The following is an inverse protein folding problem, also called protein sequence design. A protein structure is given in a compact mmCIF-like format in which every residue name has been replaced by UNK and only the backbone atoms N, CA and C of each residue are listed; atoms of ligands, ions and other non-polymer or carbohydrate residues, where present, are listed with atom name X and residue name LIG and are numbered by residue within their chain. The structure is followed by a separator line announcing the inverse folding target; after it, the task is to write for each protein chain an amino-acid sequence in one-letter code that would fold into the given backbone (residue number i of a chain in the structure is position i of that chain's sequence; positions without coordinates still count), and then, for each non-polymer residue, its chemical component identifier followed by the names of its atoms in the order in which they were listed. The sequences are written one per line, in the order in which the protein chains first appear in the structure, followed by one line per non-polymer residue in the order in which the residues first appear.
data_IF_916940549265
#
_entry.id   IF_916940549265
#
_cell.length_a   1.000
_cell.length_b   1.000
_cell.length_c   1.000
_cell.angle_alpha   90.00
_cell.angle_beta   90.00
_cell.angle_gamma   90.00
#
_symmetry.space_group_name_H-M   'P 1'
#
loop_
_entity.id
_entity.type
_entity.pdbx_description
1 polymer ?
#
# COMPACT_ATOMS: atom_id res chain seq x y z
N UNK A 1 28.67 8.77 12.71
CA UNK A 1 26.79 9.70 12.01
C UNK A 1 26.35 7.84 11.98
N UNK A 2 26.97 6.83 11.61
CA UNK A 2 26.03 5.55 11.53
C UNK A 2 26.13 4.64 12.92
N UNK A 3 27.13 4.78 13.13
CA UNK A 3 27.07 3.81 14.82
C UNK A 3 26.05 4.72 15.98
N UNK A 4 25.83 5.54 15.57
CA UNK A 4 24.76 6.73 16.64
C UNK A 4 23.25 6.38 16.20
N UNK A 5 23.17 6.38 14.65
CA UNK A 5 21.57 6.26 14.55
C UNK A 5 21.19 4.74 14.91
N UNK A 6 22.30 3.74 14.33
CA UNK A 6 22.02 2.48 14.73
C UNK A 6 21.99 2.44 16.42
N UNK A 7 22.55 2.73 17.21
CA UNK A 7 22.41 2.67 18.76
C UNK A 7 20.79 3.61 19.09
N UNK A 8 20.83 4.96 18.12
CA UNK A 8 19.12 5.21 18.81
C UNK A 8 18.02 4.69 17.57
N UNK A 9 18.76 3.62 17.06
CA UNK A 9 17.16 2.51 16.44
C UNK A 9 17.28 1.55 17.50
N UNK A 10 18.06 0.81 18.22
CA UNK A 10 17.72 -0.16 18.99
C UNK A 10 17.28 0.49 20.16
N UNK A 11 17.45 1.68 20.55
CA UNK A 11 17.11 2.28 21.76
C UNK A 11 15.54 2.59 21.58
N UNK A 12 15.21 2.92 20.18
CA UNK A 12 13.57 3.47 20.03
C UNK A 12 12.94 2.10 19.54
N UNK A 13 13.33 0.88 18.97
CA UNK A 13 13.02 -0.11 18.64
C UNK A 13 12.66 -1.11 19.62
N UNK A 14 13.18 -0.87 21.02
CA UNK A 14 13.42 -2.30 21.88
C UNK A 14 12.33 -0.86 22.68
N UNK A 15 11.74 -0.07 22.90
CA UNK A 15 10.88 0.75 23.63
C UNK A 15 9.45 0.33 22.99
N UNK A 16 9.41 0.39 21.47
CA UNK A 16 8.40 0.19 20.94
C UNK A 16 7.77 -1.28 20.94
N UNK A 17 8.79 -1.83 20.77
CA UNK A 17 8.55 -3.76 20.45
C UNK A 17 9.22 -4.43 22.02
N UNK A 18 8.91 -4.20 22.79
CA UNK A 18 9.55 -4.97 23.76
C UNK A 18 9.74 -6.40 23.93
N UNK A 19 8.99 -7.16 22.99
CA UNK A 19 8.32 -8.37 23.12
C UNK A 19 9.63 -9.47 21.87
N UNK A 20 10.30 -8.02 21.01
CA UNK A 20 11.59 -8.51 19.98
C UNK A 20 12.39 -9.39 20.57
N UNK A 21 13.34 -10.24 20.07
CA UNK A 21 14.33 -10.42 20.56
C UNK A 21 15.70 -9.76 19.88
N UNK A 22 16.76 -10.49 20.05
CA UNK A 22 17.99 -9.74 19.50
C UNK A 22 18.40 -10.00 18.02
N UNK A 23 18.15 -11.34 17.46
CA UNK A 23 18.04 -11.32 16.37
C UNK A 23 17.09 -10.94 15.47
N UNK A 24 15.72 -10.21 15.75
CA UNK A 24 14.85 -9.91 15.46
C UNK A 24 14.80 -8.29 15.32
N UNK A 25 15.51 -7.24 16.24
CA UNK A 25 16.27 -6.34 16.34
C UNK A 25 17.38 -6.35 15.69
N UNK A 26 18.18 -7.24 14.83
CA UNK A 26 19.51 -6.61 14.40
C UNK A 26 19.14 -6.99 12.87
N UNK A 27 17.88 -8.01 12.22
CA UNK A 27 17.60 -7.99 11.42
C UNK A 27 16.60 -6.44 10.82
N UNK A 28 15.84 -6.11 11.91
CA UNK A 28 15.10 -4.90 11.65
C UNK A 28 15.86 -3.65 11.36
N UNK A 29 17.20 -3.99 11.90
CA UNK A 29 17.95 -2.77 12.03
C UNK A 29 18.74 -2.78 11.07
N UNK A 30 18.93 -4.07 10.03
CA UNK A 30 19.78 -4.00 9.04
C UNK A 30 18.80 -3.10 7.89
N UNK A 31 17.55 -3.81 7.58
CA UNK A 31 16.18 -3.38 6.94
C UNK A 31 15.81 -2.03 7.18
N UNK A 32 16.54 -1.43 8.52
CA UNK A 32 16.07 0.20 8.73
C UNK A 32 17.24 1.09 8.21
N UNK A 33 18.27 0.10 8.07
CA UNK A 33 19.75 1.04 7.22
C UNK A 33 19.23 1.06 5.70
N UNK A 34 19.04 -0.01 5.35
CA UNK A 34 18.55 -0.35 4.08
C UNK A 34 18.07 0.66 3.39
N UNK A 35 16.31 0.96 4.31
CA UNK A 35 15.90 2.14 3.69
C UNK A 35 16.50 3.35 4.16
N UNK A 36 16.75 3.93 4.81
CA UNK A 36 17.58 4.57 4.69
C UNK A 36 18.78 4.94 3.65
N UNK A 37 19.59 4.07 3.02
CA UNK A 37 20.65 4.06 1.93
C UNK A 37 19.69 4.68 0.81
N UNK A 38 18.57 3.73 0.43
CA UNK A 38 17.81 3.53 -0.87
C UNK A 38 17.00 4.55 -0.86
N UNK A 39 16.07 4.94 0.20
CA UNK A 39 14.69 5.80 -0.18
C UNK A 39 15.40 7.30 -0.86
N UNK A 40 14.93 7.33 -1.99
CA UNK A 40 14.51 8.18 -2.81
C UNK A 40 14.65 9.80 -2.64
N UNK A 41 13.63 9.89 -1.76
CA UNK A 41 14.21 11.62 -1.21
C UNK A 41 15.19 11.98 -0.35
N UNK A 42 16.34 12.54 -0.45
CA UNK A 42 18.09 12.35 0.11
C UNK A 42 17.55 13.29 1.45
N UNK A 43 16.51 14.80 1.05
CA UNK A 43 16.59 15.58 1.96
C UNK A 43 15.65 14.95 2.99
N UNK A 44 14.94 14.71 2.65
CA UNK A 44 13.99 14.09 3.96
C UNK A 44 14.61 12.53 4.80
N UNK A 45 15.41 12.02 4.19
CA UNK A 45 16.37 10.94 5.02
C UNK A 45 17.30 11.94 5.41
N UNK A 46 17.51 13.08 5.20
CA UNK A 46 18.37 13.40 5.73
C UNK A 46 18.51 14.22 7.37
N UNK A 47 16.94 15.09 7.25
CA UNK A 47 16.23 15.40 8.61
C UNK A 47 15.94 14.28 8.97
N UNK A 48 15.83 13.15 9.22
CA UNK A 48 15.35 12.16 9.82
C UNK A 48 16.92 10.90 10.27
N UNK A 49 17.73 11.29 9.83
CA UNK A 49 19.45 11.03 10.31
C UNK A 49 19.73 11.77 11.20
N UNK A 50 19.42 13.12 10.79
CA UNK A 50 19.76 14.30 12.14
C UNK A 50 18.99 14.25 13.01
N UNK A 51 17.51 14.15 12.86
CA UNK A 51 16.37 13.59 14.26
C UNK A 51 17.31 12.02 15.16
N UNK A 52 17.73 11.25 14.05
CA UNK A 52 17.80 10.20 15.22
C UNK A 52 19.46 10.77 15.99
N UNK A 53 20.40 11.25 15.45
CA UNK A 53 21.37 11.59 15.70
C UNK A 53 21.27 12.44 17.31
N UNK A 54 20.64 13.40 17.43
CA UNK A 54 20.37 14.16 18.16
C UNK A 54 19.55 13.35 19.35
N UNK A 55 18.33 12.82 18.78
CA UNK A 55 17.96 11.60 20.03
C UNK A 55 19.04 11.16 20.64
N UNK A 56 19.62 10.87 19.97
CA UNK A 56 20.77 9.96 20.92
C UNK A 56 21.55 10.47 21.64
N UNK A 57 21.73 12.05 21.69
CA UNK A 57 22.43 12.59 22.92
C UNK A 57 21.62 13.28 24.05
N UNK A 58 20.27 13.84 23.87
CA UNK A 58 19.95 14.87 24.84
C UNK A 58 18.82 13.88 25.80
N UNK A 59 17.98 13.06 24.89
CA UNK A 59 16.10 13.11 25.73
C UNK A 59 16.50 11.36 26.22
N UNK A 60 17.45 10.70 25.36
CA UNK A 60 17.63 9.11 25.55
C UNK A 60 17.14 8.69 26.84
N UNK A 61 17.85 8.93 27.95
CA UNK A 61 17.70 8.71 29.08
C UNK A 61 16.37 8.88 30.07
N UNK A 62 15.25 10.06 30.05
CA UNK A 62 14.26 10.12 30.23
C UNK A 62 12.92 9.40 29.36
N UNK A 63 13.65 9.60 28.23
CA UNK A 63 12.40 8.52 27.30
C UNK A 63 12.82 7.21 27.51
N UNK A 64 13.55 6.63 27.70
CA UNK A 64 13.33 5.55 27.57
C UNK A 64 13.31 4.50 29.30
N UNK A 65 13.04 5.36 30.20
CA UNK A 65 12.89 4.41 31.34
C UNK A 65 11.53 4.90 31.67
N UNK A 66 10.68 5.18 31.07
CA UNK A 66 8.70 5.07 31.16
C UNK A 66 7.86 4.77 30.00
N UNK A 67 8.68 4.11 28.55
CA UNK A 67 7.87 4.03 28.19
C UNK A 67 7.57 4.99 27.11
N UNK A 68 7.44 6.18 27.21
CA UNK A 68 7.09 7.75 26.43
C UNK A 68 7.75 7.51 25.07
N UNK A 69 8.04 7.39 24.05
CA UNK A 69 8.30 7.05 22.71
C UNK A 69 7.46 6.86 22.20
N UNK A 70 6.12 6.02 22.37
CA UNK A 70 4.81 5.72 22.07
C UNK A 70 4.63 7.02 21.81
N UNK A 71 3.73 7.79 23.22
CA UNK A 71 3.38 9.12 23.02
C UNK A 71 4.15 10.17 23.35
N UNK A 72 5.52 10.18 22.86
CA UNK A 72 5.99 11.24 22.38
C UNK A 72 5.94 11.60 20.92
N UNK A 73 6.21 9.98 20.41
CA UNK A 73 5.62 9.87 19.11
C UNK A 73 4.20 10.16 18.34
N UNK A 74 3.09 10.40 18.91
CA UNK A 74 1.96 10.09 19.07
C UNK A 74 1.73 11.89 18.58
N UNK A 75 2.50 11.98 20.10
CA UNK A 75 2.16 13.94 20.02
C UNK A 75 3.02 14.56 18.58
N UNK A 76 3.73 13.98 18.39
CA UNK A 76 5.01 14.57 17.33
C UNK A 76 3.59 14.34 16.34
N UNK A 77 3.04 13.36 15.74
CA UNK A 77 2.18 13.14 14.74
C UNK A 77 0.86 14.47 14.96
N UNK A 78 0.22 14.45 16.21
CA UNK A 78 -0.71 14.99 16.61
C UNK A 78 -0.87 16.39 16.19
N UNK A 79 0.74 17.36 16.06
CA UNK A 79 0.96 18.68 16.39
C UNK A 79 1.01 19.49 15.35
N UNK A 80 0.55 20.80 15.57
CA UNK A 80 -0.16 21.33 14.83
C UNK A 80 1.11 22.31 13.90
N UNK A 81 2.32 21.64 14.11
CA UNK A 81 3.51 22.12 12.97
C UNK A 81 3.98 21.21 12.14
N UNK A 82 3.78 21.50 10.77
CA UNK A 82 4.06 20.41 9.87
C UNK A 82 5.33 19.54 10.15
N UNK A 83 6.27 20.24 10.35
CA UNK A 83 7.71 19.70 10.69
C UNK A 83 7.98 18.63 11.94
N UNK A 84 6.71 18.97 12.99
CA UNK A 84 6.88 18.01 13.86
C UNK A 84 6.16 16.86 13.34
N UNK A 85 4.93 16.96 12.86
CA UNK A 85 3.99 15.73 12.16
C UNK A 85 4.84 14.98 10.95
N UNK A 86 5.74 15.65 9.91
CA UNK A 86 6.37 15.04 9.20
C UNK A 86 7.49 13.92 10.15
N UNK A 87 8.35 14.15 11.30
CA UNK A 87 8.89 13.45 12.16
C UNK A 87 8.16 12.06 12.44
N UNK A 88 7.59 12.93 13.33
CA UNK A 88 6.53 11.98 14.17
C UNK A 88 5.87 10.43 13.12
N UNK A 89 5.69 10.79 11.50
CA UNK A 89 4.86 9.91 10.87
C UNK A 89 5.92 9.58 10.13
N UNK A 90 7.15 9.92 10.06
CA UNK A 90 8.43 9.34 8.72
C UNK A 90 8.99 7.93 9.97
N UNK A 91 9.31 8.38 10.93
CA UNK A 91 9.90 7.65 12.22
C UNK A 91 8.62 6.48 12.72
N UNK A 92 7.51 6.53 12.73
CA UNK A 92 6.81 5.64 13.15
C UNK A 92 6.60 4.77 12.05
N UNK A 93 6.50 5.22 10.78
CA UNK A 93 6.47 4.57 9.33
C UNK A 93 7.27 3.41 9.12
N UNK A 94 8.45 4.20 9.33
CA UNK A 94 10.01 3.25 9.30
C UNK A 94 10.16 2.32 10.32
N UNK A 95 9.91 2.62 11.60
CA UNK A 95 9.83 1.96 12.77
C UNK A 95 9.12 0.44 12.14
N UNK A 96 8.03 0.89 11.82
CA UNK A 96 6.84 -0.03 11.81
C UNK A 96 6.65 -1.21 10.35
N UNK A 97 7.87 -0.47 8.92
CA UNK A 97 8.14 -1.42 7.97
C UNK A 97 9.02 -2.12 8.61
N UNK A 98 10.07 -1.58 9.41
CA UNK A 98 11.36 -2.58 9.82
C UNK A 98 10.94 -3.66 10.73
N UNK A 99 10.00 -3.46 11.95
CA UNK A 99 9.17 -4.52 12.51
C UNK A 99 8.62 -5.35 11.45
N UNK A 100 8.50 -5.30 10.54
CA UNK A 100 7.42 -6.55 9.26
C UNK A 100 8.80 -7.34 9.13
N UNK A 101 10.15 -6.71 8.71
CA UNK A 101 10.88 -7.56 8.18
C UNK A 101 10.88 -8.68 9.19
N UNK A 102 10.87 -8.03 10.61
CA UNK A 102 11.82 -9.65 11.65
C UNK A 102 10.41 -10.63 11.48
N UNK A 103 8.89 -10.20 11.56
CA UNK A 103 7.91 -10.36 11.80
C UNK A 103 7.77 -11.66 10.26
N UNK A 104 8.38 -11.11 9.04
CA UNK A 104 8.32 -12.00 7.60
C UNK A 104 9.84 -13.22 7.47
N UNK A 105 10.63 -12.51 8.18
CA UNK A 105 11.52 -13.34 8.35
C UNK A 105 11.81 -14.83 9.09
N UNK A 106 10.91 -14.57 10.03
CA UNK A 106 10.53 -15.94 11.13
C UNK A 106 9.21 -16.12 10.31
N UNK A 107 9.16 -17.52 9.43
CA UNK A 107 8.37 -18.86 9.21
C UNK A 107 7.07 -18.62 10.11
N UNK A 108 7.29 -18.16 11.58
CA UNK A 108 5.83 -18.04 12.38
C UNK A 108 4.55 -17.69 11.94
N UNK A 109 5.01 -16.40 11.75
CA UNK A 109 3.88 -15.62 11.36
C UNK A 109 3.14 -16.04 10.59
N UNK A 110 4.02 -16.50 9.47
CA UNK A 110 3.04 -17.12 8.12
C UNK A 110 2.39 -18.69 8.37
N UNK A 111 3.12 -19.26 9.15
CA UNK A 111 2.85 -20.67 9.99
C UNK A 111 1.97 -20.05 10.57
N UNK A 112 1.73 -19.54 11.76
CA UNK A 112 0.49 -19.37 12.56
C UNK A 112 -0.54 -18.75 11.90
N UNK A 113 -0.77 -18.02 11.16
CA UNK A 113 -1.85 -18.04 10.37
C UNK A 113 -2.41 -18.66 8.76
N UNK A 114 -1.43 -19.68 9.38
CA UNK A 114 -1.70 -20.69 7.77
C UNK A 114 -1.42 -19.92 6.47
N UNK A 115 -0.90 -19.20 5.99
CA UNK A 115 -1.08 -18.02 4.54
C UNK A 115 -1.10 -19.09 3.76
N UNK A 116 -1.30 -18.85 2.65
CA UNK A 116 -1.78 -19.60 1.38
C UNK A 116 -0.47 -19.57 0.86
N UNK A 117 0.57 -20.27 0.46
CA UNK A 117 1.72 -19.99 -0.12
C UNK A 117 1.04 -19.90 -2.12
N UNK A 118 1.00 -18.93 -2.70
CA UNK A 118 0.60 -18.82 -3.90
C UNK A 118 1.61 -19.55 -4.76
N UNK A 119 1.10 -20.25 -5.57
CA UNK A 119 1.99 -20.92 -6.43
C UNK A 119 1.01 -20.60 -8.18
N UNK A 120 1.61 -19.50 -8.74
CA UNK A 120 1.32 -18.72 -9.78
C UNK A 120 2.01 -19.33 -11.13
N UNK A 121 1.52 -20.37 -11.82
CA UNK A 121 2.52 -21.08 -13.02
C UNK A 121 2.29 -20.36 -14.39
N UNK A 122 2.13 -18.59 -14.58
CA UNK A 122 2.16 -17.89 -15.42
C UNK A 122 3.40 -17.23 -15.89
N UNK A 123 4.09 -17.62 -16.47
CA UNK A 123 5.16 -16.89 -16.80
C UNK A 123 4.98 -16.27 -18.23
N UNK A 124 4.74 -14.80 -18.09
CA UNK A 124 4.77 -13.97 -18.64
C UNK A 124 6.06 -13.56 -19.94
N UNK A 125 5.78 -13.90 -20.97
CA UNK A 125 6.50 -13.56 -22.08
C UNK A 125 7.10 -11.98 -21.57
N UNK A 126 8.48 -11.81 -21.66
CA UNK A 126 9.70 -10.75 -21.95
C UNK A 126 9.57 -10.51 -23.25
N UNK A 127 8.79 -9.38 -24.15
CA UNK A 127 9.13 -9.28 -25.76
C UNK A 127 10.63 -9.10 -25.52
N UNK A 128 11.20 -9.57 -26.50
CA UNK A 128 12.58 -9.61 -26.72
C UNK A 128 12.61 -8.41 -27.56
N UNK A 129 12.02 -7.72 -28.58
CA UNK A 129 11.96 -6.99 -29.53
C UNK A 129 10.91 -6.02 -29.67
N UNK A 130 10.95 -5.11 -29.86
CA UNK A 130 9.83 -3.85 -29.65
C UNK A 130 9.03 -3.46 -31.12
N UNK A 131 7.91 -3.50 -31.78
CA UNK A 131 7.43 -3.53 -33.18
C UNK A 131 8.35 -2.08 -33.36
N UNK A 132 8.53 -2.21 -34.61
CA UNK A 132 9.15 -0.75 -35.31
C UNK A 132 7.79 0.14 -34.92
N UNK A 133 6.38 0.25 -34.97
CA UNK A 133 6.11 1.00 -35.26
C UNK A 133 5.15 0.69 -33.92
N UNK A 134 3.96 1.61 -33.38
CA UNK A 134 2.82 1.24 -32.99
C UNK A 134 1.71 2.24 -33.12
N UNK A 135 0.68 1.62 -33.58
CA UNK A 135 -0.67 2.59 -33.91
C UNK A 135 -0.91 3.24 -32.05
N UNK A 136 -1.05 2.48 -30.98
CA UNK A 136 -1.35 3.35 -30.23
C UNK A 136 -0.15 2.56 -28.34
N UNK A 137 0.24 3.65 -28.23
CA UNK A 137 0.83 4.06 -26.92
C UNK A 137 0.32 4.22 -25.66
N UNK A 138 0.02 2.86 -24.39
CA UNK A 138 -0.79 3.28 -23.24
C UNK A 138 0.48 3.43 -21.99
N UNK A 139 0.37 4.41 -21.37
CA UNK A 139 1.53 4.82 -20.26
C UNK A 139 0.74 4.19 -19.37
N UNK A 140 1.18 3.25 -18.89
CA UNK A 140 0.97 3.08 -17.52
C UNK A 140 -0.55 1.69 -17.53
N UNK A 141 -0.01 0.81 -16.51
CA UNK A 141 -1.25 -0.51 -16.30
C UNK A 141 -2.13 0.18 -15.74
N UNK A 142 -2.20 0.44 -14.67
CA UNK A 142 -3.52 0.95 -13.94
C UNK A 142 -4.93 0.63 -14.27
N UNK A 143 -5.32 1.19 -14.00
CA UNK A 143 -7.31 0.50 -14.01
C UNK A 143 -7.33 1.81 -15.32
N UNK A 144 -7.23 2.58 -15.44
CA UNK A 144 -7.73 3.22 -16.74
C UNK A 144 -6.90 2.72 -17.97
N UNK A 145 -5.67 2.77 -17.67
CA UNK A 145 -4.73 2.23 -18.80
C UNK A 145 -5.11 0.75 -19.50
N UNK A 146 -5.15 -0.13 -18.42
CA UNK A 146 -5.79 -1.54 -18.49
C UNK A 146 -6.82 -1.89 -19.32
N UNK A 147 -7.75 -0.59 -19.30
CA UNK A 147 -9.14 -0.79 -19.85
C UNK A 147 -9.62 -0.09 -20.83
N UNK A 148 -8.66 0.96 -21.24
CA UNK A 148 -8.11 1.70 -22.64
C UNK A 148 -7.29 0.71 -23.30
N UNK A 149 -6.63 -0.06 -22.91
CA UNK A 149 -5.75 -1.41 -23.90
C UNK A 149 -6.66 -2.14 -24.31
N UNK A 150 -7.64 -2.55 -23.36
CA UNK A 150 -8.38 -3.60 -23.41
C UNK A 150 -9.56 -3.18 -24.67
N UNK A 151 -9.99 -1.93 -24.39
CA UNK A 151 -10.85 -1.91 -25.44
C UNK A 151 -10.21 -1.46 -26.91
N UNK A 152 -9.37 -1.05 -27.13
CA UNK A 152 -8.66 -0.38 -28.22
C UNK A 152 -7.68 -1.46 -29.08
N UNK A 153 -7.54 -2.92 -28.39
CA UNK A 153 -6.36 -3.85 -28.93
C UNK A 153 -7.17 -4.45 -30.19
N UNK A 154 -8.52 -4.92 -29.81
CA UNK A 154 -9.76 -5.43 -31.21
C UNK A 154 -9.64 -4.42 -32.77
N UNK A 155 -9.18 -3.23 -32.32
CA UNK A 155 -9.03 -2.59 -33.25
C UNK A 155 -7.45 -1.80 -33.96
N UNK A 156 -6.86 -1.95 -33.14
CA UNK A 156 -5.31 -1.25 -33.27
C UNK A 156 -4.41 -2.26 -32.61
N UNK A 157 -3.50 -2.09 -32.68
CA UNK A 157 -2.09 -2.09 -32.61
C UNK A 157 -1.46 -1.81 -30.92
N UNK A 158 -1.91 -2.13 -29.86
CA UNK A 158 -1.44 -1.69 -28.71
C UNK A 158 -0.63 -1.98 -28.12
N UNK A 159 0.28 -1.25 -27.26
CA UNK A 159 1.45 -1.54 -26.27
C UNK A 159 1.39 -0.73 -24.81
N UNK A 160 1.19 -1.62 -24.29
CA UNK A 160 1.27 -1.18 -22.82
C UNK A 160 3.04 -0.77 -22.34
N UNK A 161 2.93 0.42 -21.90
CA UNK A 161 4.41 0.53 -20.59
C UNK A 161 3.93 1.28 -19.46
N UNK A 162 4.98 0.12 -18.80
CA UNK A 162 4.77 0.41 -17.02
C UNK A 162 6.20 0.50 -16.52
N UNK A 163 6.42 1.19 -15.41
CA UNK A 163 7.68 1.42 -15.24
C UNK A 163 7.54 0.32 -14.25
N UNK A 164 6.82 -0.37 -13.64
CA UNK A 164 6.51 -1.31 -12.41
C UNK A 164 6.72 -3.26 -12.86
N UNK A 165 6.99 -3.32 -12.34
CA UNK A 165 7.62 -4.99 -12.12
C UNK A 165 6.06 -5.45 -11.72
N UNK A 166 6.40 -6.79 -12.37
CA UNK A 166 5.54 -8.22 -12.79
C UNK A 166 5.52 -8.75 -11.77
N UNK A 167 4.07 -8.68 -10.80
CA UNK A 167 4.04 -10.01 -9.62
C UNK A 167 3.74 -11.49 -10.20
N UNK A 168 5.68 -11.76 -9.59
CA UNK A 168 5.48 -12.87 -9.72
C UNK A 168 5.47 -13.67 -8.21
N UNK A 169 5.61 -15.80 -8.30
CA UNK A 169 4.82 -15.95 -6.56
C UNK A 169 6.55 -15.98 -5.64
N UNK A 170 7.42 -16.12 -6.79
CA UNK A 170 8.96 -16.09 -5.75
C UNK A 170 9.12 -14.91 -4.44
N UNK A 171 8.03 -14.02 -4.88
CA UNK A 171 8.56 -12.39 -3.81
C UNK A 171 7.07 -12.10 -3.31
N UNK A 172 6.53 -13.15 -2.55
CA UNK A 172 5.50 -12.77 -1.97
C UNK A 172 5.61 -12.75 -0.21
N UNK A 173 6.65 -11.51 0.19
CA UNK A 173 6.76 -11.64 1.32
C UNK A 173 6.17 -9.81 1.32
N UNK A 174 5.47 -9.17 2.31
CA UNK A 174 5.49 -7.40 2.38
C UNK A 174 6.32 -6.83 2.66
N UNK A 175 7.67 -7.29 3.14
CA UNK A 175 9.07 -6.45 2.49
C UNK A 175 9.26 -6.36 1.01
N UNK A 176 9.50 -7.27 -0.07
CA UNK A 176 9.56 -7.32 -1.37
C UNK A 176 7.91 -6.46 -2.00
N UNK A 177 7.35 -6.61 -0.86
CA UNK A 177 5.68 -5.64 -1.26
C UNK A 177 5.91 -4.51 -1.80
N UNK A 178 6.50 -4.16 -0.21
CA UNK A 178 6.86 -2.56 0.27
C UNK A 178 7.98 -1.81 -0.78
N UNK A 179 9.11 -2.79 -1.23
CA UNK A 179 10.02 -1.78 -2.04
C UNK A 179 9.52 -2.33 -3.64
N UNK A 180 8.69 -2.92 -3.91
CA UNK A 180 8.78 -2.81 -5.72
C UNK A 180 7.51 -3.10 -6.15
N UNK A 181 6.31 -2.67 -5.37
CA UNK A 181 5.42 -2.45 -5.47
C UNK A 181 4.37 -1.31 -5.23
N UNK A 182 4.81 -0.50 -4.11
CA UNK A 182 4.91 0.67 -3.86
C UNK A 182 5.70 2.16 -3.92
N UNK A 183 5.22 3.22 -4.20
CA UNK A 183 5.58 4.49 -4.38
C UNK A 183 6.44 4.77 -3.27
N UNK A 184 7.34 4.94 -2.86
CA UNK A 184 8.62 5.26 -2.01
C UNK A 184 8.41 4.60 -0.71
N UNK A 185 8.22 3.07 -0.72
CA UNK A 185 8.43 1.86 0.27
C UNK A 185 6.70 2.25 1.13
N UNK A 186 5.98 2.44 0.59
CA UNK A 186 4.44 3.11 1.00
C UNK A 186 4.52 3.95 2.16
N UNK A 187 5.71 5.08 1.83
CA UNK A 187 5.77 5.93 3.03
C UNK A 187 5.26 7.26 2.51
N UNK A 188 4.91 7.18 1.25
CA UNK A 188 4.10 8.67 0.42
C UNK A 188 3.28 9.17 1.37
N UNK A 189 2.93 10.65 1.44
CA UNK A 189 2.37 11.51 2.39
C UNK A 189 1.84 12.81 1.24
N UNK A 190 0.97 13.14 1.79
CA UNK A 190 0.90 14.71 1.19
C UNK A 190 1.56 15.97 1.93
N UNK A 191 2.28 17.04 1.35
CA UNK A 191 2.58 18.12 2.10
C UNK A 191 2.59 18.34 3.01
N UNK A 192 0.94 18.12 3.50
CA UNK A 192 0.83 18.59 5.19
C UNK A 192 1.41 17.42 6.06
N UNK A 193 1.88 16.42 6.02
CA UNK A 193 1.90 14.86 6.31
C UNK A 193 0.46 14.71 7.41
N UNK A 194 -0.14 14.71 6.92
CA UNK A 194 -1.90 14.56 7.48
C UNK A 194 -2.31 13.17 7.10
N UNK A 195 -1.72 12.80 5.81
CA UNK A 195 -2.28 11.68 4.87
C UNK A 195 -1.04 10.88 4.41
N UNK A 196 -1.40 9.63 4.32
CA UNK A 196 -0.51 8.73 4.09
C UNK A 196 -0.73 8.28 2.24
N UNK A 197 -0.42 7.81 1.93
CA UNK A 197 -0.81 8.07 0.20
C UNK A 197 0.50 6.38 -0.29
N UNK A 198 -0.84 5.48 -0.60
CA UNK A 198 -0.28 4.02 -0.62
C UNK A 198 -0.69 3.77 -2.03
N UNK A 199 0.64 4.23 -3.42
CA UNK A 199 0.45 4.20 -4.47
C UNK A 199 0.81 3.03 -5.19
N UNK A 200 0.20 2.48 -5.92
CA UNK A 200 1.01 1.38 -6.85
C UNK A 200 2.26 1.71 -7.80
N UNK A 201 3.29 1.04 -7.60
CA UNK A 201 3.78 1.22 -8.78
C UNK A 201 4.74 -0.29 -10.13
N UNK A 202 3.56 -1.51 -8.85
CA UNK A 202 3.47 -2.60 -9.91
C UNK A 202 2.72 -2.59 -11.49
N UNK A 203 2.95 -3.78 -12.51
CA UNK A 203 1.79 -3.59 -13.13
C UNK A 203 0.86 -4.03 -12.83
N UNK A 204 -0.22 -3.22 -13.02
CA UNK A 204 -1.62 -3.03 -13.03
C UNK A 204 -1.75 -2.13 -11.47
N UNK A 205 -0.97 -1.28 -11.40
CA UNK A 205 -0.81 -0.29 -10.44
C UNK A 205 -1.15 -0.38 -9.45
N UNK A 206 -2.54 1.21 -8.64
CA UNK A 206 -2.98 0.80 -7.94
C UNK A 206 -3.87 -0.56 -7.44
N UNK A 207 -4.33 -1.13 -8.42
CA UNK A 207 -5.24 -2.37 -8.33
C UNK A 207 -4.56 -3.80 -8.34
N UNK A 208 -3.36 -3.51 -8.41
CA UNK A 208 -2.55 -4.62 -7.88
C UNK A 208 -2.43 -4.59 -6.08
N UNK A 209 -2.60 -3.87 -5.61
CA UNK A 209 -2.35 -3.50 -4.25
C UNK A 209 -3.44 -2.64 -3.36
N UNK A 210 -4.64 -2.82 -3.86
CA UNK A 210 -5.83 -2.88 -3.25
C UNK A 210 -6.24 -3.64 -3.05
N UNK A 211 -7.69 -3.14 -1.82
CA UNK A 211 -8.50 -4.60 -1.23
C UNK A 211 -9.43 -4.70 -1.87
N UNK A 212 -9.09 -4.98 -3.64
CA UNK A 212 -10.27 -5.58 -4.43
C UNK A 212 -12.02 -4.32 -4.12
N UNK A 213 -11.86 -3.52 -2.84
CA UNK A 213 -13.25 -2.91 -2.78
C UNK A 213 -13.45 -2.23 -4.46
N UNK A 214 -15.06 -2.52 -4.87
CA UNK A 214 -15.37 -1.78 -5.97
C UNK A 214 -16.73 -1.08 -6.36
N UNK A 215 -16.97 0.20 -5.25
CA UNK A 215 -17.90 0.69 -5.24
C UNK A 215 -18.40 1.30 -6.45
N UNK A 216 -19.55 1.69 -6.48
CA UNK A 216 -20.11 2.62 -7.74
C UNK A 216 -20.12 3.86 -7.05
N UNK A 217 -19.91 4.54 -8.21
CA UNK A 217 -20.43 6.37 -7.59
C UNK A 217 -21.67 6.56 -6.96
N UNK A 218 -21.70 7.37 -6.02
CA UNK A 218 -23.50 7.53 -5.54
C UNK A 218 -23.83 8.99 -6.87
N UNK A 219 -24.95 8.78 -6.70
CA UNK A 219 -25.36 9.28 -7.67
C UNK A 219 -25.68 10.94 -7.46
N UNK A 220 -25.83 11.41 -6.21
CA UNK A 220 -25.06 13.08 -5.16
C UNK A 220 -23.99 13.36 -6.17
N UNK A 221 -22.90 12.38 -5.78
CA UNK A 221 -21.75 12.73 -6.38
C UNK A 221 -21.60 12.83 -7.94
N UNK A 222 -22.21 12.15 -8.94
CA UNK A 222 -22.39 12.46 -10.23
C UNK A 222 -22.91 13.61 -10.66
N UNK A 223 -24.00 13.94 -9.59
CA UNK A 223 -24.80 15.33 -9.89
C UNK A 223 -23.85 16.14 -9.48
N UNK A 224 -22.69 16.71 -8.56
CA UNK A 224 -21.90 17.12 -7.57
C UNK A 224 -20.63 17.14 -8.97
N UNK A 225 -20.26 16.13 -9.48
CA UNK A 225 -19.30 16.04 -10.78
C UNK A 225 -19.40 16.78 -11.72
N UNK A 226 -21.07 16.78 -12.50
CA UNK A 226 -21.50 17.24 -12.80
C UNK A 226 -21.71 19.12 -13.34
N UNK A 227 -21.92 19.29 -12.08
CA UNK A 227 -21.97 20.54 -11.39
C UNK A 227 -20.69 21.35 -11.71
N UNK A 228 -19.67 20.84 -11.78
CA UNK A 228 -18.28 21.03 -11.67
C UNK A 228 -17.20 21.10 -12.84
N UNK A 229 -17.74 20.08 -13.78
CA UNK A 229 -17.94 19.85 -15.36
C UNK A 229 -18.03 20.82 -16.24
N UNK A 230 -17.05 21.18 -16.94
CA UNK A 230 -17.22 21.34 -18.53
C UNK A 230 -18.58 21.03 -18.96
N UNK A 231 -18.19 19.69 -19.35
CA UNK A 231 -19.38 18.66 -19.88
C UNK A 231 -20.31 18.16 -18.69
N UNK A 232 -21.38 19.58 -19.17
CA UNK A 232 -22.35 19.26 -18.02
C UNK A 232 -23.68 18.05 -18.63
N UNK A 233 -23.72 17.50 -17.52
CA UNK A 233 -24.60 16.07 -17.37
C UNK A 233 -23.99 14.88 -18.37
N UNK A 234 -22.60 14.96 -17.94
CA UNK A 234 -21.96 13.84 -19.01
C UNK A 234 -21.62 12.71 -17.84
N UNK A 235 -21.84 12.86 -16.12
CA UNK A 235 -21.48 11.80 -15.66
C UNK A 235 -22.94 11.14 -15.25
N UNK A 236 -24.30 11.65 -15.62
CA UNK A 236 -25.47 11.17 -15.63
C UNK A 236 -26.22 10.82 -16.76
N UNK A 237 -25.12 10.73 -17.84
CA UNK A 237 -25.46 10.26 -18.96
C UNK A 237 -25.64 8.84 -18.83
N UNK A 238 -26.66 8.32 -19.86
CA UNK A 238 -26.64 6.69 -20.31
C UNK A 238 -25.37 6.17 -20.57
N UNK A 239 -24.85 6.96 -21.75
CA UNK A 239 -22.92 6.42 -21.84
C UNK A 239 -22.34 6.36 -20.43
N UNK A 240 -21.77 7.62 -19.83
CA UNK A 240 -21.35 6.93 -18.75
C UNK A 240 -21.86 5.61 -17.81
N UNK A 241 -23.46 5.53 -17.15
CA UNK A 241 -23.66 4.63 -17.30
C UNK A 241 -23.44 3.09 -17.39
N UNK A 242 -23.80 3.46 -18.92
CA UNK A 242 -23.26 1.75 -19.95
C UNK A 242 -22.23 1.93 -19.55
N UNK A 243 -20.73 2.94 -19.45
CA UNK A 243 -19.67 2.59 -19.26
C UNK A 243 -19.00 2.12 -18.25
N UNK A 244 -20.11 2.51 -16.36
CA UNK A 244 -19.89 1.55 -15.35
C UNK A 244 -20.02 0.48 -15.55
N UNK A 245 -21.06 -0.20 -16.22
CA UNK A 245 -21.51 -1.34 -16.34
C UNK A 245 -20.77 -2.35 -16.91
N UNK A 246 -20.23 -1.83 -18.28
CA UNK A 246 -18.79 -2.42 -19.08
C UNK A 246 -18.10 -2.88 -18.11
N UNK A 247 -17.57 -1.85 -17.36
CA UNK A 247 -16.28 -1.66 -16.64
C UNK A 247 -16.27 -2.48 -15.37
N UNK A 248 -17.59 -2.66 -15.00
CA UNK A 248 -17.89 -3.80 -13.87
C UNK A 248 -17.65 -5.11 -14.22
N UNK A 249 -18.49 -5.36 -15.45
CA UNK A 249 -18.72 -6.61 -16.12
C UNK A 249 -17.47 -7.14 -16.34
N UNK A 250 -16.42 -6.60 -16.78
CA UNK A 250 -14.91 -6.84 -17.27
C UNK A 250 -14.13 -7.20 -16.11
N UNK A 251 -14.01 -6.52 -15.12
CA UNK A 251 -13.48 -6.58 -13.89
C UNK A 251 -14.03 -7.76 -12.83
N UNK A 252 -15.24 -8.25 -13.15
CA UNK A 252 -16.09 -9.39 -12.64
C UNK A 252 -16.50 -8.71 -11.31
N UNK A 253 -17.20 -7.61 -10.99
CA UNK A 253 -17.43 -7.37 -9.78
C UNK A 253 -18.71 -7.40 -9.24
N UNK A 254 -18.17 -8.54 -8.09
CA UNK A 254 -20.09 -8.77 -7.22
C UNK A 254 -20.00 -8.96 -6.07
N UNK A 255 -21.22 -8.67 -5.75
CA UNK A 255 -21.53 -8.60 -3.72
C UNK A 255 -21.57 -10.50 -3.84
N UNK A 256 -21.38 -10.98 -4.89
CA UNK A 256 -21.80 -12.86 -4.18
C UNK A 256 -20.68 -13.71 -4.11
N UNK A 257 -19.39 -12.85 -3.96
CA UNK A 257 -18.44 -13.89 -3.82
C UNK A 257 -18.60 -14.85 -2.50
N UNK A 258 -19.05 -16.02 -3.09
CA UNK A 258 -18.84 -17.51 -2.42
C UNK A 258 -18.34 -17.74 -1.24
N UNK A 259 -16.98 -16.85 -0.87
CA UNK A 259 -16.25 -16.76 -0.02
C UNK A 259 -15.73 -15.77 1.01
N UNK A 260 -17.10 -15.23 1.90
CA UNK A 260 -16.53 -14.04 2.79
C UNK A 260 -15.27 -15.02 3.78
N UNK A 261 -14.67 -14.21 4.33
CA UNK A 261 -13.41 -14.47 5.21
C UNK A 261 -14.02 -14.20 6.18
N UNK A 262 -13.89 -15.39 7.41
CA UNK A 262 -13.89 -15.70 8.57
C UNK A 262 -14.23 -14.51 9.70
N UNK A 263 -12.99 -13.47 9.61
CA UNK A 263 -13.18 -12.70 10.00
C UNK A 263 -14.47 -11.48 9.82
N UNK A 264 -15.21 -11.27 8.58
CA UNK A 264 -15.94 -10.96 8.10
C UNK A 264 -17.84 -11.09 8.52
N UNK A 265 -17.37 -12.54 8.65
CA UNK A 265 -18.50 -13.48 9.45
C UNK A 265 -18.81 -12.90 11.11
N UNK A 266 -17.51 -13.02 11.65
CA UNK A 266 -17.25 -12.69 12.85
C UNK A 266 -17.76 -10.92 13.08
N UNK A 267 -17.55 -10.37 12.29
CA UNK A 267 -17.67 -9.25 12.43
C UNK A 267 -19.19 -8.33 12.07
N UNK A 268 -19.72 -9.20 11.34
CA UNK A 268 -21.03 -9.31 11.03
C UNK A 268 -22.02 -9.70 12.00
N UNK A 269 -22.00 -11.07 13.11
CA UNK A 269 -22.51 -11.42 13.71
C UNK A 269 -22.67 -10.09 15.07
N UNK A 270 -21.47 -9.19 15.44
CA UNK A 270 -21.21 -8.37 16.03
C UNK A 270 -22.19 -7.22 16.07
N UNK A 271 -22.18 -7.11 14.86
CA UNK A 271 -23.10 -5.43 14.43
C UNK A 271 -24.30 -6.09 14.23
N UNK A 272 -24.85 -7.61 14.05
CA UNK A 272 -26.19 -8.06 14.24
C UNK A 272 -26.62 -7.89 15.67
N UNK A 273 -25.53 -7.99 16.41
CA UNK A 273 -26.37 -8.31 17.67
C UNK A 273 -26.53 -6.74 18.43
N UNK A 274 -26.17 -5.44 17.97
CA UNK A 274 -25.70 -4.38 18.15
C UNK A 274 -26.86 -3.58 17.47
N UNK A 275 -27.64 -4.07 16.71
CA UNK A 275 -28.60 -3.41 15.50
C UNK A 275 -27.92 -2.60 14.93
N UNK A 276 -26.11 -2.82 14.27
CA UNK A 276 -25.70 -1.50 13.29
C UNK A 276 -26.07 -2.26 12.07
N UNK A 277 -26.85 -1.66 11.08
CA UNK A 277 -26.96 -1.61 9.67
C UNK A 277 -25.72 -2.45 8.77
N UNK A 278 -25.02 -3.04 8.23
CA UNK A 278 -24.29 -3.89 7.08
C UNK A 278 -24.54 -4.08 6.16
N UNK A 279 -23.70 -3.97 5.03
CA UNK A 279 -23.70 -4.31 4.24
C UNK A 279 -22.28 -4.94 3.39
N UNK A 280 -22.66 -6.13 2.34
CA UNK A 280 -21.44 -6.82 1.74
C UNK A 280 -20.90 -5.68 0.14
N UNK A 281 -19.69 -5.20 1.10
CA UNK A 281 -19.44 -4.29 -0.53
C UNK A 281 -19.06 -5.30 -1.91
N UNK A 282 -18.97 -4.91 -2.64
CA UNK A 282 -18.93 -5.54 -4.18
C UNK A 282 -17.47 -5.34 -4.73
N UNK A 283 -16.74 -6.52 -4.57
CA UNK A 283 -15.39 -6.92 -4.84
C UNK A 283 -15.23 -7.42 -6.04
N UNK A 284 -13.92 -6.99 -6.88
CA UNK A 284 -13.64 -7.64 -8.19
C UNK A 284 -12.50 -8.81 -8.21
N UNK A 285 -13.29 -9.72 -7.53
CA UNK A 285 -12.44 -11.31 -7.03
C UNK A 285 -13.44 -11.80 -8.11
N UNK A 286 -12.84 -13.15 -8.79
CA UNK A 286 -13.52 -14.00 -9.40
C UNK A 286 -13.37 -15.57 -8.28
N UNK A 287 -14.20 -16.33 -8.33
CA UNK A 287 -14.28 -17.59 -8.02
C UNK A 287 -13.58 -18.70 -7.91
N UNK A 288 -12.84 -18.53 -9.18
CA UNK A 288 -11.39 -18.93 -9.47
C UNK A 288 -10.26 -18.73 -8.44
N UNK A 289 -10.19 -18.12 -7.77
CA UNK A 289 -9.25 -17.36 -7.37
C UNK A 289 -9.67 -17.68 -5.85
N UNK A 290 -10.77 -18.05 -5.27
CA UNK A 290 -10.62 -19.33 -3.91
C UNK A 290 -9.34 -19.62 -3.71
N UNK A 291 -9.45 -19.04 -2.13
CA UNK A 291 -7.78 -19.10 -1.96
C UNK A 291 -7.74 -20.87 -1.17
N UNK A 292 -7.50 -21.91 -2.61
CA UNK A 292 -6.99 -23.34 -2.66
C UNK A 292 -5.38 -23.19 -1.74
#
# INVERSE_FOLDING_TARGET
MEKRISKSFKDIFSSLYPNFNQADIKDSEEYFMFILKNYPDKSEINQLKLFLVLFSFSVRKVFLKNNMIALFLTKLQKSRFVLNRKLGVSVTALFGLSSARSLNGSSALYNYFDYPKYKNNKIHKKLNTFPKMLQVAVIGSGSGGGIAANVLKDNYEVAIFDKGSFLNNETNNETFGYHNFYENFAMQQTKKYNVLLLAGKSIGGGTSINWTTSLRTPEKILEEWDSLSLQRNYFNSDDFKKSLDYVSKELNVSNSNNHIPQKEVELSKGMKLNNINYEIIPTNVSDSHSLE
#
